data_IF_843169344742
#
_entry.id   IF_843169344742
#
_cell.length_a   1.000
_cell.length_b   1.000
_cell.length_c   1.000
_cell.angle_alpha   90.00
_cell.angle_beta   90.00
_cell.angle_gamma   90.00
#
_symmetry.space_group_name_H-M   'P 1'
#
loop_
_entity.id
_entity.type
_entity.pdbx_description
1 polymer ?
#
# COMPACT_ATOMS: atom_id res chain seq x y z
N UNK A 1 15.12 -17.70 50.21
CA UNK A 1 15.92 -17.35 48.95
C UNK A 1 14.96 -17.55 47.98
N UNK A 2 13.48 -17.94 48.10
CA UNK A 2 12.66 -18.42 46.53
C UNK A 2 12.04 -17.22 46.66
N UNK A 3 11.67 -16.15 46.98
CA UNK A 3 10.94 -14.67 46.88
C UNK A 3 12.02 -14.00 45.00
N UNK A 4 13.49 -14.28 46.18
CA UNK A 4 14.33 -13.21 44.79
C UNK A 4 14.74 -14.07 43.89
N UNK A 5 14.33 -15.55 43.65
CA UNK A 5 14.68 -16.32 42.61
C UNK A 5 13.32 -16.04 41.25
N UNK A 6 12.08 -15.84 41.79
CA UNK A 6 11.18 -15.46 41.22
C UNK A 6 11.15 -14.10 40.43
N UNK A 7 11.52 -13.16 41.44
CA UNK A 7 11.87 -11.75 41.10
C UNK A 7 12.71 -11.73 40.01
N UNK A 8 13.91 -12.66 40.41
CA UNK A 8 15.14 -12.74 38.90
C UNK A 8 14.54 -13.36 37.63
N UNK A 9 13.55 -14.19 37.84
CA UNK A 9 13.41 -15.40 36.76
C UNK A 9 11.97 -14.04 36.11
N UNK A 10 11.50 -13.37 36.87
CA UNK A 10 10.51 -12.18 36.09
C UNK A 10 11.18 -10.84 35.50
N UNK A 11 12.17 -11.01 35.95
CA UNK A 11 13.49 -9.42 35.04
C UNK A 11 14.29 -10.29 33.93
N UNK A 12 14.28 -11.26 33.86
CA UNK A 12 14.96 -12.38 32.95
C UNK A 12 13.81 -12.76 31.96
N UNK A 13 12.53 -12.54 32.34
CA UNK A 13 11.82 -13.07 31.27
C UNK A 13 11.41 -11.95 30.95
N UNK A 14 11.05 -10.59 31.62
CA UNK A 14 10.88 -9.21 30.91
C UNK A 14 11.48 -9.85 29.07
N UNK A 15 10.38 -9.80 28.11
CA UNK A 15 11.50 -9.64 26.68
C UNK A 15 12.25 -8.28 26.82
N UNK A 16 13.36 -8.60 26.80
CA UNK A 16 13.67 -7.34 26.01
C UNK A 16 14.03 -7.75 24.10
N UNK A 17 12.28 -7.91 24.05
CA UNK A 17 11.86 -7.30 23.20
C UNK A 17 11.59 -6.47 22.73
N UNK A 18 12.75 -5.72 22.54
CA UNK A 18 13.06 -4.84 20.93
C UNK A 18 11.91 -5.93 20.11
N UNK A 19 10.73 -5.81 19.71
CA UNK A 19 9.94 -6.69 18.84
C UNK A 19 10.71 -5.86 17.76
N UNK A 20 11.37 -7.08 17.07
CA UNK A 20 11.98 -6.91 16.09
C UNK A 20 11.12 -6.01 15.02
N UNK A 21 10.98 -5.18 14.30
CA UNK A 21 10.12 -4.52 12.79
C UNK A 21 9.88 -5.38 12.10
N UNK A 22 8.72 -5.91 11.79
CA UNK A 22 7.90 -6.56 10.98
C UNK A 22 8.83 -7.23 10.03
N UNK A 23 9.17 -8.20 8.78
CA UNK A 23 9.31 -7.94 8.03
C UNK A 23 8.23 -7.55 6.54
N UNK A 24 7.07 -7.76 6.78
CA UNK A 24 5.69 -7.97 6.23
C UNK A 24 4.54 -7.73 6.94
N UNK A 25 3.58 -7.30 6.21
CA UNK A 25 2.32 -7.32 7.31
C UNK A 25 1.86 -8.43 7.70
N UNK A 26 1.31 -8.42 9.00
CA UNK A 26 0.63 -9.88 9.48
C UNK A 26 -0.55 -10.48 8.80
N UNK A 27 -0.46 -10.97 7.92
CA UNK A 27 -1.17 -11.78 7.18
C UNK A 27 -2.14 -12.67 7.74
N UNK A 28 -2.38 -12.78 9.42
CA UNK A 28 -2.80 -13.97 10.33
C UNK A 28 -4.17 -13.33 11.20
N UNK A 29 -4.18 -12.13 11.10
CA UNK A 29 -4.99 -11.08 11.76
C UNK A 29 -4.66 -9.86 11.88
N UNK A 30 -5.43 -9.03 10.99
CA UNK A 30 -5.84 -7.86 11.17
C UNK A 30 -5.68 -6.89 11.96
N UNK A 31 -5.32 -5.77 11.80
CA UNK A 31 -4.72 -4.51 13.22
C UNK A 31 -6.12 -3.78 13.65
N UNK A 32 -7.14 -3.96 14.44
CA UNK A 32 -8.26 -3.01 14.46
C UNK A 32 -7.06 -1.70 15.33
N UNK A 33 -6.92 -0.55 14.82
CA UNK A 33 -6.61 0.61 15.61
C UNK A 33 -7.82 1.75 15.47
N UNK A 34 -7.64 2.15 16.95
CA UNK A 34 -9.06 2.95 17.49
C UNK A 34 -8.29 4.16 18.34
N UNK A 35 -6.33 4.35 18.30
CA UNK A 35 -5.83 5.25 18.71
C UNK A 35 -4.58 5.32 17.84
N UNK A 36 -4.04 6.53 17.53
CA UNK A 36 -3.17 6.63 17.08
C UNK A 36 -1.71 7.78 17.74
N UNK A 37 -0.62 7.15 18.43
CA UNK A 37 0.15 8.02 19.40
C UNK A 37 0.85 9.12 18.91
N UNK A 38 0.66 10.10 19.24
CA UNK A 38 1.48 11.57 19.12
C UNK A 38 2.32 12.01 20.53
N UNK A 39 3.47 13.09 20.03
CA UNK A 39 3.92 13.50 21.33
C UNK A 39 3.68 15.17 20.68
N UNK A 40 3.27 15.92 21.99
CA UNK A 40 2.41 17.04 22.04
C UNK A 40 3.28 18.07 21.78
N UNK A 41 4.57 17.88 22.08
CA UNK A 41 5.98 18.86 21.66
C UNK A 41 7.36 18.40 20.78
N UNK A 42 7.59 18.95 19.88
CA UNK A 42 8.94 18.29 19.13
C UNK A 42 9.54 19.31 19.01
N UNK A 43 10.51 19.57 18.91
CA UNK A 43 12.01 20.46 18.78
C UNK A 43 13.12 19.94 17.70
N UNK A 44 13.14 20.56 16.69
CA UNK A 44 14.08 20.33 15.70
C UNK A 44 15.49 21.10 15.47
N UNK A 45 16.42 21.14 15.52
CA UNK A 45 17.16 21.90 14.40
C UNK A 45 17.00 21.78 12.83
N UNK A 46 17.20 22.96 12.36
CA UNK A 46 16.79 22.97 10.77
C UNK A 46 18.87 23.33 10.51
N UNK A 47 19.50 22.54 9.56
CA UNK A 47 21.04 23.12 9.37
C UNK A 47 20.76 23.15 7.95
N UNK A 48 20.84 24.34 7.33
CA UNK A 48 20.60 25.03 5.56
C UNK A 48 22.10 25.01 5.21
N UNK A 49 22.46 23.80 4.71
CA UNK A 49 23.65 23.91 4.03
C UNK A 49 23.86 24.23 2.28
N UNK A 50 24.83 24.57 1.72
CA UNK A 50 25.53 25.13 0.40
C UNK A 50 26.37 23.51 0.33
N UNK A 51 25.53 22.57 -0.81
CA UNK A 51 26.53 21.83 -1.32
C UNK A 51 27.39 21.83 -2.51
N UNK A 52 28.77 22.26 -2.70
CA UNK A 52 29.18 21.85 -4.26
C UNK A 52 30.15 21.14 -4.50
N UNK A 53 29.97 20.53 -5.26
CA UNK A 53 30.86 19.35 -6.06
C UNK A 53 31.85 20.07 -6.66
N UNK A 54 33.06 19.94 -6.38
CA UNK A 54 34.10 20.38 -7.20
C UNK A 54 35.20 18.98 -7.63
N UNK A 55 35.21 18.42 -8.81
CA UNK A 55 35.92 17.49 -8.97
C UNK A 55 35.45 15.90 -7.97
N UNK A 56 36.26 15.72 -7.29
CA UNK A 56 35.83 14.46 -6.39
C UNK A 56 35.65 14.63 -5.12
N UNK A 57 35.78 15.92 -4.76
CA UNK A 57 35.46 16.42 -3.67
C UNK A 57 34.19 17.47 -3.44
N UNK A 58 33.40 17.23 -2.57
CA UNK A 58 32.03 17.57 -1.61
C UNK A 58 32.97 18.59 -0.64
N UNK A 59 32.47 19.93 -0.73
CA UNK A 59 32.50 20.94 -0.19
C UNK A 59 31.15 21.18 0.20
N UNK A 60 30.87 21.66 1.90
CA UNK A 60 29.56 21.54 2.57
C UNK A 60 30.07 23.29 3.68
N UNK A 61 28.74 24.02 3.28
CA UNK A 61 29.29 25.22 3.53
C UNK A 61 27.97 25.70 4.46
N UNK A 62 28.12 25.35 5.97
CA UNK A 62 26.37 25.78 6.68
C UNK A 62 26.03 27.58 6.07
N UNK A 63 24.49 27.68 6.06
CA UNK A 63 24.67 28.79 5.20
C UNK A 63 23.64 29.45 6.57
N UNK A 64 22.70 28.19 7.38
CA UNK A 64 21.86 29.42 8.21
C UNK A 64 21.15 27.69 9.59
N UNK A 65 20.87 28.16 10.18
CA UNK A 65 20.93 27.56 11.56
C UNK A 65 19.51 28.37 12.17
N UNK A 66 18.18 27.13 12.25
CA UNK A 66 17.12 27.17 13.10
C UNK A 66 16.45 26.10 13.66
N UNK A 67 15.66 26.94 14.77
CA UNK A 67 15.24 25.89 15.98
C UNK A 67 13.44 25.94 15.05
N UNK A 68 13.17 24.48 15.20
CA UNK A 68 11.92 25.02 15.33
C UNK A 68 10.65 24.12 15.98
N UNK A 69 10.41 24.99 16.59
CA UNK A 69 9.35 23.73 17.21
C UNK A 69 7.91 23.83 16.93
N UNK A 70 7.73 22.34 17.34
CA UNK A 70 6.02 21.84 16.96
C UNK A 70 5.27 21.85 18.24
N UNK A 71 4.16 22.29 18.32
CA UNK A 71 3.16 22.29 19.42
C UNK A 71 2.13 21.98 19.29
N UNK A 72 1.69 20.73 19.80
CA UNK A 72 0.00 20.33 19.01
C UNK A 72 -1.00 20.76 20.27
N UNK A 73 -1.77 21.68 19.69
CA UNK A 73 -3.17 22.38 20.58
C UNK A 73 -4.21 21.98 20.76
N UNK A 74 -4.74 21.13 19.65
CA UNK A 74 -5.71 20.01 20.06
C UNK A 74 -5.32 18.66 18.84
N UNK A 75 -6.25 17.86 18.94
CA UNK A 75 -6.78 16.90 18.15
C UNK A 75 -7.82 16.38 17.99
N UNK A 76 -8.19 15.82 16.62
CA UNK A 76 -9.28 14.95 16.77
C UNK A 76 -9.48 13.67 15.52
N UNK A 77 -10.10 12.90 15.41
CA UNK A 77 -10.05 11.84 14.79
C UNK A 77 -9.05 11.63 13.94
N UNK A 78 -7.53 11.40 14.47
CA UNK A 78 -6.28 10.85 13.96
C UNK A 78 -5.88 12.33 13.20
N UNK A 79 -6.56 13.75 13.06
CA UNK A 79 -5.85 14.70 12.52
C UNK A 79 -5.65 15.80 14.22
N UNK A 80 -4.01 15.78 13.62
CA UNK A 80 -3.45 16.90 14.68
C UNK A 80 -3.99 18.37 14.18
N UNK A 81 -3.84 19.32 15.15
CA UNK A 81 -3.46 20.87 14.96
C UNK A 81 -2.23 20.92 15.44
N UNK A 82 -1.14 21.51 14.53
CA UNK A 82 0.28 21.98 15.31
C UNK A 82 0.38 23.13 15.13
N UNK A 83 0.75 23.94 16.24
CA UNK A 83 1.23 25.28 16.09
C UNK A 83 2.85 25.11 15.96
N UNK A 84 3.19 25.58 14.70
CA UNK A 84 4.44 25.97 14.25
C UNK A 84 5.40 27.05 14.68
N UNK A 85 6.60 26.95 15.26
CA UNK A 85 7.00 28.37 15.65
C UNK A 85 8.97 27.80 14.87
N UNK A 86 9.53 29.09 14.43
CA UNK A 86 10.59 28.98 13.41
C UNK A 86 11.55 30.39 14.06
N UNK A 87 12.92 29.86 14.90
CA UNK A 87 13.59 30.85 15.46
C UNK A 87 14.93 30.29 15.03
N UNK A 88 15.25 31.80 14.01
CA UNK A 88 17.20 31.54 13.97
C UNK A 88 17.75 31.33 14.77
N UNK A 89 18.75 30.66 14.94
CA UNK A 89 19.95 30.24 15.72
C UNK A 89 21.05 31.04 15.11
N UNK A 90 21.60 31.05 14.10
CA UNK A 90 22.60 31.98 13.02
C UNK A 90 21.93 32.06 11.37
N UNK A 91 21.49 32.90 11.29
CA UNK A 91 21.22 33.15 9.65
C UNK A 91 21.47 34.79 9.14
N UNK A 92 22.21 34.46 7.84
CA UNK A 92 22.81 35.75 7.24
C UNK A 92 21.54 37.23 6.80
N UNK A 93 22.25 38.29 7.42
CA UNK A 93 20.52 39.24 7.00
C UNK A 93 19.76 39.50 5.94
N UNK A 94 20.11 38.70 4.77
CA UNK A 94 19.73 38.57 3.59
C UNK A 94 18.79 37.50 3.44
N UNK A 95 18.84 36.14 4.00
CA UNK A 95 18.40 34.91 3.80
C UNK A 95 17.52 34.62 4.44
N UNK A 96 15.74 34.42 3.49
CA UNK A 96 14.75 34.21 4.44
C UNK A 96 14.44 32.89 4.14
N UNK A 97 14.23 32.05 5.05
CA UNK A 97 13.71 30.68 5.42
C UNK A 97 12.39 30.72 5.40
N UNK A 98 12.01 29.97 3.96
CA UNK A 98 10.10 29.58 4.18
C UNK A 98 9.66 28.40 3.68
N UNK A 99 10.97 27.26 3.73
CA UNK A 99 10.51 25.89 3.84
C UNK A 99 9.34 25.71 4.99
N UNK A 100 9.63 25.78 5.93
CA UNK A 100 8.80 25.64 6.99
C UNK A 100 8.46 26.73 7.55
N UNK A 101 7.27 27.23 7.54
CA UNK A 101 6.64 28.63 8.29
C UNK A 101 5.66 28.30 9.30
N UNK A 102 6.08 29.58 10.14
CA UNK A 102 5.50 29.25 11.46
C UNK A 102 3.88 29.86 11.15
N UNK A 103 2.97 29.00 12.11
CA UNK A 103 1.90 28.94 11.77
C UNK A 103 1.10 27.74 12.38
N UNK A 104 -0.60 27.79 12.38
CA UNK A 104 -1.27 26.47 12.52
C UNK A 104 -1.63 25.55 11.08
N UNK A 105 -0.87 24.44 11.49
CA UNK A 105 -1.46 23.39 10.71
C UNK A 105 -2.07 22.17 11.05
N UNK A 106 -3.00 21.56 10.23
CA UNK A 106 -3.73 20.44 10.54
C UNK A 106 -2.78 19.40 9.57
N UNK A 107 -2.29 18.28 10.32
CA UNK A 107 -1.52 17.51 10.45
C UNK A 107 -2.49 15.87 10.49
N UNK A 108 -2.67 15.25 8.85
CA UNK A 108 -3.49 13.90 8.93
C UNK A 108 -2.37 12.44 9.61
N UNK A 109 -2.39 12.33 10.62
CA UNK A 109 -1.24 10.90 11.05
C UNK A 109 -1.64 9.77 10.31
N UNK A 110 -2.36 9.66 9.79
CA UNK A 110 -2.93 8.12 8.87
C UNK A 110 -1.88 8.22 7.84
N UNK A 111 -2.09 9.66 6.86
CA UNK A 111 -2.11 9.73 5.68
C UNK A 111 -1.08 10.93 5.13
N UNK A 112 -0.45 11.94 5.95
CA UNK A 112 0.49 12.67 5.82
C UNK A 112 1.74 12.78 5.96
N UNK A 113 2.22 11.17 5.71
CA UNK A 113 3.76 10.79 6.26
C UNK A 113 4.76 11.69 5.88
N UNK A 114 5.65 12.08 6.80
CA UNK A 114 7.11 13.41 7.05
C UNK A 114 6.68 14.21 6.47
N UNK A 115 5.66 14.93 6.77
CA UNK A 115 4.99 16.17 6.55
C UNK A 115 6.06 16.74 7.35
N UNK A 116 6.42 18.12 6.61
CA UNK A 116 7.50 19.32 7.21
C UNK A 116 6.50 20.15 7.98
N UNK A 117 5.16 19.82 8.20
CA UNK A 117 4.21 20.16 9.72
C UNK A 117 4.36 19.46 10.88
N UNK A 118 4.46 18.38 10.46
CA UNK A 118 4.38 16.92 11.74
C UNK A 118 5.55 16.03 11.42
N UNK A 119 6.35 16.18 11.35
CA UNK A 119 7.44 14.55 10.92
C UNK A 119 7.31 13.66 11.05
N UNK A 120 6.11 12.90 11.02
CA UNK A 120 5.74 11.52 11.62
C UNK A 120 4.82 10.66 10.37
N UNK A 121 5.44 9.39 11.05
CA UNK A 121 4.87 7.64 10.03
C UNK A 121 4.37 7.35 11.37
N UNK A 122 3.44 6.68 10.65
CA UNK A 122 2.34 5.70 11.50
C UNK A 122 3.42 4.31 11.89
N UNK A 123 3.77 4.29 13.57
CA UNK A 123 4.63 3.28 13.32
C UNK A 123 4.59 1.70 12.62
N UNK A 124 3.04 1.45 12.59
CA UNK A 124 2.93 0.16 12.52
C UNK A 124 2.75 0.25 10.72
N UNK A 125 3.55 1.12 9.98
CA UNK A 125 3.89 1.29 8.71
C UNK A 125 5.41 1.05 8.70
N UNK A 126 6.39 0.90 9.79
CA UNK A 126 7.29 0.80 9.37
C UNK A 126 7.55 -1.15 9.43
N UNK A 127 8.48 -1.36 8.64
CA UNK A 127 8.57 -2.55 7.77
C UNK A 127 10.18 -2.81 7.89
N UNK A 128 10.97 -3.93 8.25
CA UNK A 128 12.33 -4.16 7.51
C UNK A 128 13.07 -4.62 6.74
N UNK A 129 11.55 -4.66 5.33
CA UNK A 129 11.57 -5.35 4.15
C UNK A 129 13.00 -4.82 3.29
N UNK A 130 13.89 -5.30 2.65
CA UNK A 130 14.49 -4.64 1.21
C UNK A 130 13.48 -3.71 0.64
N UNK A 131 12.75 -3.65 0.37
CA UNK A 131 11.84 -2.09 -0.36
C UNK A 131 10.72 -2.73 -0.07
N UNK A 132 9.37 -2.44 -0.07
CA UNK A 132 7.84 -1.84 -0.22
C UNK A 132 8.01 -0.55 -0.38
N UNK A 133 5.96 -0.52 -0.77
CA UNK A 133 5.72 0.90 -1.26
C UNK A 133 4.50 1.50 0.19
N UNK A 134 4.60 2.56 0.26
CA UNK A 134 3.53 3.00 0.74
C UNK A 134 2.73 4.22 -0.15
N UNK A 135 1.64 3.75 -0.30
CA UNK A 135 0.65 4.78 -1.30
C UNK A 135 -0.50 5.54 -0.49
N UNK A 136 -0.39 6.60 -0.70
CA UNK A 136 -1.32 7.14 -0.15
C UNK A 136 -1.72 8.08 -1.03
N UNK A 137 -3.58 8.95 -0.78
CA UNK A 137 -4.11 9.42 -1.95
C UNK A 137 -3.15 10.87 -2.91
N UNK A 138 -2.02 11.13 -2.05
CA UNK A 138 -1.30 12.31 -2.78
C UNK A 138 -0.09 11.80 -3.02
N UNK A 139 1.08 11.07 -2.35
CA UNK A 139 2.17 10.64 -2.25
C UNK A 139 2.19 9.06 -2.04
N UNK A 140 3.15 8.67 -3.21
CA UNK A 140 3.57 7.25 -3.09
C UNK A 140 4.88 7.52 -2.32
N UNK A 141 5.12 6.46 -0.97
CA UNK A 141 7.04 6.37 -0.62
C UNK A 141 7.57 4.51 -1.12
N UNK A 142 8.67 4.62 -1.74
CA UNK A 142 9.20 3.18 -1.98
C UNK A 142 9.97 3.11 -0.93
N UNK A 143 10.52 2.32 0.05
CA UNK A 143 11.12 2.17 1.16
C UNK A 143 11.75 1.03 1.50
N UNK A 144 13.37 1.08 1.75
CA UNK A 144 14.28 0.09 2.17
C UNK A 144 14.69 -0.02 3.52
N UNK A 145 14.65 -0.87 4.60
CA UNK A 145 15.37 -0.58 5.29
C UNK A 145 16.93 -1.05 5.52
N UNK A 146 17.83 -0.18 6.02
CA UNK A 146 19.19 0.26 5.66
C UNK A 146 19.87 -0.58 7.10
N UNK A 147 19.21 -0.41 8.08
CA UNK A 147 19.59 -0.72 9.67
C UNK A 147 19.22 0.07 10.86
N UNK A 148 19.51 -0.75 11.65
CA UNK A 148 19.00 0.47 13.38
C UNK A 148 19.98 0.88 14.15
N UNK A 149 19.81 2.07 14.65
CA UNK A 149 20.80 3.08 15.76
C UNK A 149 20.05 3.36 17.10
N UNK A 150 20.97 3.41 17.96
CA UNK A 150 20.69 4.06 19.25
C UNK A 150 20.61 5.26 19.42
N UNK A 151 19.36 6.60 20.21
CA UNK A 151 19.70 7.33 19.86
C UNK A 151 19.46 8.14 21.04
N UNK A 152 19.94 8.94 21.52
CA UNK A 152 19.25 10.12 23.05
C UNK A 152 18.73 10.87 22.49
N UNK A 153 17.63 11.33 23.23
CA UNK A 153 16.87 12.70 23.00
C UNK A 153 16.00 12.96 24.73
N UNK A 154 16.47 14.17 24.89
CA UNK A 154 15.92 14.34 26.27
C UNK A 154 16.53 13.26 27.45
N UNK A 155 18.04 12.80 27.15
CA UNK A 155 18.52 11.59 27.77
C UNK A 155 17.60 10.30 27.87
N UNK A 156 16.77 10.10 26.81
CA UNK A 156 16.12 8.45 26.93
C UNK A 156 16.69 7.97 25.62
N UNK A 157 16.66 6.72 25.73
CA UNK A 157 17.43 5.91 24.75
C UNK A 157 16.13 5.56 23.91
N UNK A 158 16.06 6.25 22.63
CA UNK A 158 14.86 5.58 21.58
C UNK A 158 15.49 4.99 20.49
N UNK A 159 15.52 3.66 19.80
CA UNK A 159 15.42 3.18 18.85
C UNK A 159 15.18 4.04 17.20
N UNK A 160 16.10 3.98 16.49
CA UNK A 160 15.89 5.13 15.30
C UNK A 160 16.19 4.21 14.00
N UNK A 161 15.12 3.94 13.31
CA UNK A 161 15.69 2.54 11.85
C UNK A 161 16.07 3.92 10.91
N UNK A 162 16.65 3.24 10.02
CA UNK A 162 17.36 4.17 8.82
C UNK A 162 16.69 3.47 7.41
N UNK A 163 16.17 4.18 6.88
CA UNK A 163 15.19 3.83 5.54
C UNK A 163 16.07 4.52 3.98
N UNK A 164 16.13 3.70 3.21
CA UNK A 164 16.29 4.93 2.00
C UNK A 164 14.72 4.71 1.10
N UNK A 165 14.67 5.82 1.21
CA UNK A 165 13.89 6.42 -0.10
C UNK A 165 14.40 6.20 -1.86
N UNK A 166 13.29 5.19 -2.47
CA UNK A 166 13.40 5.14 -3.73
C UNK A 166 12.80 6.32 -4.84
N UNK A 167 11.57 6.68 -3.83
CA UNK A 167 10.79 7.69 -4.92
C UNK A 167 11.27 8.72 -5.42
N UNK A 168 10.73 8.73 -6.25
CA UNK A 168 10.87 10.32 -7.37
C UNK A 168 10.39 11.18 -7.74
N UNK A 169 9.30 11.17 -6.76
CA UNK A 169 8.21 12.07 -6.54
C UNK A 169 8.96 13.00 -4.94
N UNK A 170 8.99 12.44 -3.71
CA UNK A 170 9.30 13.42 -2.97
C UNK A 170 11.14 13.88 -2.66
N UNK A 171 11.21 15.22 -2.86
CA UNK A 171 12.04 15.54 -3.04
C UNK A 171 13.06 15.52 -1.94
N UNK A 172 13.34 14.87 -0.92
CA UNK A 172 13.59 14.40 0.66
C UNK A 172 14.29 13.59 0.35
N UNK A 173 15.84 13.43 0.96
CA UNK A 173 17.00 12.09 0.22
C UNK A 173 16.77 11.26 0.00
N UNK A 174 17.86 10.09 -0.30
CA UNK A 174 18.02 8.89 -0.42
C UNK A 174 17.82 8.35 0.52
N UNK A 175 17.76 9.27 2.02
CA UNK A 175 18.08 7.98 3.56
C UNK A 175 17.13 9.50 4.40
N UNK A 176 16.55 8.72 4.88
CA UNK A 176 15.89 9.17 6.46
C UNK A 176 15.77 8.30 7.60
N UNK A 177 15.91 9.35 8.65
CA UNK A 177 15.56 8.31 9.84
C UNK A 177 14.14 8.47 10.71
N UNK A 178 13.79 7.26 11.17
CA UNK A 178 12.80 6.98 11.96
C UNK A 178 12.78 6.69 13.16
N UNK A 179 11.97 7.42 14.40
CA UNK A 179 11.91 6.76 15.67
C UNK A 179 11.01 5.41 15.53
N UNK A 180 11.23 4.44 16.46
CA UNK A 180 10.35 3.53 16.84
C UNK A 180 8.73 4.05 17.33
N UNK A 181 8.84 4.97 17.56
CA UNK A 181 6.94 5.53 17.93
C UNK A 181 6.97 6.03 16.65
N UNK A 182 7.18 6.39 15.05
CA UNK A 182 7.21 6.54 14.26
C UNK A 182 7.24 8.45 13.91
N UNK A 183 8.24 8.94 14.90
CA UNK A 183 8.86 10.36 14.93
C UNK A 183 9.98 10.56 13.77
N UNK A 184 10.15 11.27 12.95
CA UNK A 184 11.36 11.50 11.86
C UNK A 184 12.93 12.01 12.76
N UNK A 185 13.23 10.98 12.89
CA UNK A 185 14.58 11.70 13.88
C UNK A 185 15.26 12.38 12.95
N UNK A 186 16.22 12.26 11.55
CA UNK A 186 16.79 12.60 11.00
C UNK A 186 16.56 12.47 9.38
N UNK A 187 16.99 13.56 8.58
CA UNK A 187 16.27 13.33 7.49
C UNK A 187 16.52 14.79 6.56
N UNK A 188 16.85 14.70 5.50
CA UNK A 188 17.49 16.08 4.18
C UNK A 188 16.16 16.45 3.51
N UNK A 189 15.90 17.20 3.29
CA UNK A 189 15.27 17.98 2.34
C UNK A 189 16.18 19.17 1.14
N UNK A 190 14.98 19.49 0.25
CA UNK A 190 15.39 20.55 -0.52
C UNK A 190 15.13 21.74 -0.37
N UNK A 191 15.22 23.19 -0.26
CA UNK A 191 14.72 24.20 0.09
C UNK A 191 15.14 24.93 -1.10
N UNK A 192 14.60 25.03 -2.33
CA UNK A 192 14.83 26.18 -3.76
C UNK A 192 14.11 27.91 -3.18
N UNK A 193 14.93 28.76 -3.36
CA UNK A 193 14.69 30.17 -3.04
C UNK A 193 15.56 30.66 -4.52
N UNK A 194 13.79 31.67 -4.77
CA UNK A 194 14.33 32.69 -5.78
C UNK A 194 14.82 34.02 -5.72
N UNK A 195 15.70 34.20 -5.55
CA UNK A 195 16.31 35.73 -5.91
C UNK A 195 15.87 36.58 -6.82
N UNK A 196 16.19 37.52 -7.37
CA UNK A 196 15.63 38.11 -8.09
C UNK A 196 15.63 37.99 -9.51
N UNK A 197 17.48 37.34 -9.17
CA UNK A 197 18.28 36.83 -11.14
C UNK A 197 18.68 35.56 -10.88
N UNK A 198 18.63 34.98 -9.71
CA UNK A 198 19.13 33.33 -9.60
C UNK A 198 17.79 32.37 -8.53
N UNK A 199 17.51 31.45 -9.04
CA UNK A 199 17.35 30.59 -8.76
C UNK A 199 18.52 29.43 -7.68
N UNK A 200 18.15 29.54 -6.06
CA UNK A 200 19.38 29.29 -5.50
C UNK A 200 18.77 27.85 -4.37
N UNK A 201 19.29 26.46 -5.21
CA UNK A 201 18.90 25.73 -3.98
C UNK A 201 19.68 25.19 -3.03
N UNK A 202 19.60 25.08 -2.01
CA UNK A 202 20.06 24.42 -0.40
C UNK A 202 19.27 23.14 -0.12
N UNK A 203 20.74 22.41 0.72
CA UNK A 203 19.97 21.05 1.13
C UNK A 203 19.80 21.70 2.81
N UNK A 204 18.57 20.86 3.58
CA UNK A 204 18.10 21.51 4.70
C UNK A 204 18.15 20.30 5.44
N UNK A 205 19.16 19.37 6.13
CA UNK A 205 19.22 18.69 7.40
C UNK A 205 18.02 19.24 8.52
N UNK A 206 17.05 18.39 8.95
CA UNK A 206 16.25 18.20 10.11
C UNK A 206 16.54 17.29 11.12
N UNK A 207 16.98 18.09 12.11
CA UNK A 207 17.49 16.84 13.75
C UNK A 207 16.82 17.14 14.67
N UNK A 208 15.99 15.99 15.41
CA UNK A 208 14.81 16.20 16.17
C UNK A 208 15.75 16.26 17.57
N UNK A 209 15.87 17.31 18.27
CA UNK A 209 16.80 16.93 19.29
C UNK A 209 15.75 17.70 20.75
N UNK A 210 14.52 17.24 20.71
CA UNK A 210 13.47 17.05 22.46
C UNK A 210 12.00 16.67 21.90
N UNK A 211 11.58 16.21 22.56
CA UNK A 211 10.34 15.23 22.15
C UNK A 211 9.46 15.03 23.40
N UNK A 212 8.56 15.11 23.62
CA UNK A 212 8.01 15.26 25.50
C UNK A 212 6.21 15.52 25.14
N UNK A 213 6.01 14.65 25.95
CA UNK A 213 3.96 14.58 26.35
C UNK A 213 3.60 13.77 25.33
N UNK A 214 3.59 12.63 25.64
CA UNK A 214 3.11 11.38 24.17
C UNK A 214 1.83 11.38 25.05
N UNK A 215 0.91 11.81 23.94
CA UNK A 215 -0.32 11.55 23.97
C UNK A 215 -1.13 10.29 22.75
N UNK A 216 -2.54 10.26 22.88
CA UNK A 216 -3.32 9.28 21.69
C UNK A 216 -4.39 10.38 21.19
N UNK A 217 -3.73 10.49 20.09
CA UNK A 217 -5.49 10.30 18.94
C UNK A 217 -6.72 9.77 19.09
N UNK A 218 -7.84 9.69 19.82
CA UNK A 218 -9.00 8.81 19.62
C UNK A 218 -9.85 8.89 18.51
N UNK A 219 -9.80 7.75 17.63
CA UNK A 219 -10.45 7.44 16.80
C UNK A 219 -11.94 7.16 16.93
N UNK A 220 -12.88 7.82 16.38
CA UNK A 220 -14.22 7.26 16.40
C UNK A 220 -14.52 6.64 15.55
N UNK A 221 -15.25 5.64 15.76
CA UNK A 221 -15.38 3.94 15.25
C UNK A 221 -17.01 4.42 14.11
N UNK A 222 -16.44 4.51 12.54
CA UNK A 222 -17.49 4.55 11.89
C UNK A 222 -18.94 3.45 11.74
N UNK A 223 -18.28 1.93 12.25
CA UNK A 223 -19.37 1.18 12.43
C UNK A 223 -18.52 -0.17 12.97
N UNK A 224 -19.03 -1.28 13.78
CA UNK A 224 -18.30 -2.21 14.44
C UNK A 224 -18.54 -3.30 12.68
N UNK A 225 -19.73 -2.97 12.16
CA UNK A 225 -19.68 -3.94 10.72
C UNK A 225 -18.74 -3.65 9.90
N UNK A 226 -18.11 -2.42 9.62
CA UNK A 226 -17.45 -2.38 8.96
C UNK A 226 -16.01 -3.00 9.32
N UNK A 227 -15.23 -2.85 10.49
CA UNK A 227 -14.29 -3.45 11.45
C UNK A 227 -14.67 -4.74 10.46
N UNK A 228 -15.52 -5.81 11.07
CA UNK A 228 -15.87 -6.85 10.75
C UNK A 228 -15.60 -7.60 9.50
N UNK A 229 -15.99 -6.19 8.27
CA UNK A 229 -15.77 -6.84 6.92
C UNK A 229 -14.52 -6.55 6.36
N UNK A 230 -13.48 -5.75 7.21
CA UNK A 230 -12.59 -5.09 6.18
C UNK A 230 -11.85 -6.50 7.38
N UNK A 231 -11.76 -7.22 8.27
CA UNK A 231 -11.27 -8.12 8.76
C UNK A 231 -11.05 -9.32 7.83
N UNK A 232 -12.23 -9.38 6.91
CA UNK A 232 -12.12 -10.45 6.28
C UNK A 232 -10.99 -10.44 5.01
N UNK A 233 -10.27 -11.34 4.86
CA UNK A 233 -9.34 -11.48 3.76
C UNK A 233 -10.67 -12.03 2.13
N UNK A 234 -10.35 -11.18 0.99
CA UNK A 234 -11.30 -11.75 -0.04
C UNK A 234 -10.31 -11.92 -1.55
N UNK A 235 -11.07 -13.18 -2.24
CA UNK A 235 -9.98 -13.80 -3.48
C UNK A 235 -10.82 -13.56 -4.56
N UNK A 236 -10.40 -12.87 -5.80
CA UNK A 236 -11.08 -12.78 -7.01
C UNK A 236 -10.63 -13.64 -7.87
N UNK A 237 -11.34 -14.36 -9.27
CA UNK A 237 -10.10 -14.94 -10.08
C UNK A 237 -10.26 -13.63 -11.15
N UNK A 238 -9.36 -12.83 -12.01
CA UNK A 238 -9.38 -11.98 -13.14
C UNK A 238 -9.61 -12.72 -13.97
N UNK A 239 -10.63 -12.41 -14.73
CA UNK A 239 -10.93 -12.70 -16.49
C UNK A 239 -11.14 -11.31 -17.31
N UNK A 240 -10.41 -11.80 -18.81
CA UNK A 240 -10.73 -10.67 -19.28
C UNK A 240 -11.13 -11.81 -20.90
N UNK A 241 -11.61 -10.10 -21.53
CA UNK A 241 -12.07 -10.52 -23.06
C UNK A 241 -10.81 -10.85 -24.35
N UNK A 242 -10.84 -12.03 -24.56
CA UNK A 242 -9.99 -12.80 -25.44
C UNK A 242 -10.84 -12.77 -27.15
N UNK A 243 -9.99 -11.50 -27.49
CA UNK A 243 -10.51 -11.63 -29.33
C UNK A 243 -10.76 -12.88 -29.71
N UNK A 244 -9.42 -13.36 -29.25
CA UNK A 244 -9.17 -15.36 -30.19
C UNK A 244 -10.13 -15.96 -30.09
N UNK A 245 -10.81 -16.31 -28.90
CA UNK A 245 -12.14 -17.05 -28.42
C UNK A 245 -13.17 -16.93 -28.17
N UNK A 246 -13.37 -15.06 -28.47
CA UNK A 246 -14.57 -14.10 -28.27
C UNK A 246 -14.96 -14.70 -26.98
N UNK A 247 -14.43 -14.95 -26.01
CA UNK A 247 -14.81 -15.45 -24.54
C UNK A 247 -13.98 -14.43 -23.38
N UNK A 248 -14.59 -14.37 -22.05
CA UNK A 248 -13.63 -14.02 -21.07
C UNK A 248 -12.77 -15.35 -20.88
N UNK A 249 -11.42 -15.13 -20.59
CA UNK A 249 -10.60 -16.24 -20.48
C UNK A 249 -9.86 -15.79 -18.85
N UNK A 250 -9.76 -16.91 -17.79
CA UNK A 250 -9.29 -16.34 -16.73
C UNK A 250 -7.63 -16.03 -16.56
N UNK A 251 -7.19 -14.52 -15.80
CA UNK A 251 -5.48 -14.32 -16.36
C UNK A 251 -4.89 -14.22 -15.53
N UNK A 252 -5.61 -14.15 -14.12
CA UNK A 252 -4.75 -14.35 -12.21
C UNK A 252 -5.76 -14.41 -10.93
N UNK A 253 -5.67 -14.25 -10.15
CA UNK A 253 -6.02 -14.14 -8.95
C UNK A 253 -6.07 -12.89 -8.36
N UNK A 254 -6.81 -12.11 -8.22
CA UNK A 254 -6.48 -10.87 -7.22
C UNK A 254 -6.64 -11.14 -5.50
N UNK A 255 -5.66 -10.87 -4.70
CA UNK A 255 -6.37 -11.39 -3.42
C UNK A 255 -5.81 -9.68 -2.21
N UNK A 256 -7.40 -9.57 -2.23
CA UNK A 256 -7.17 -8.11 -1.33
C UNK A 256 -7.15 -8.44 0.27
N UNK A 257 -6.25 -7.67 0.64
CA UNK A 257 -6.47 -7.42 2.55
C UNK A 257 -6.19 -6.60 3.14
N UNK A 258 -6.63 -6.57 4.37
CA UNK A 258 -6.58 -5.03 4.92
C UNK A 258 -5.59 -5.62 6.34
N UNK A 259 -4.40 -4.90 6.44
CA UNK A 259 -3.38 -5.60 7.77
C UNK A 259 -3.89 -4.65 8.94
N UNK A 260 -4.27 -3.38 8.15
CA UNK A 260 -4.45 -1.98 9.28
C UNK A 260 -5.75 -1.56 9.12
N UNK A 261 -6.76 -1.58 10.49
CA UNK A 261 -7.67 -1.07 9.93
C UNK A 261 -8.26 0.53 11.15
N UNK A 262 -8.58 1.29 10.80
CA UNK A 262 -8.54 2.45 11.34
C UNK A 262 -10.02 2.73 11.83
N UNK A 263 -10.22 2.56 12.95
CA UNK A 263 -11.98 2.50 13.60
C UNK A 263 -12.43 3.63 12.72
N UNK A 264 -11.47 4.84 12.31
CA UNK A 264 -12.51 5.95 11.67
C UNK A 264 -12.61 6.21 10.51
N UNK A 265 -12.38 5.06 9.55
CA UNK A 265 -12.81 4.59 8.27
C UNK A 265 -11.28 4.48 7.19
N UNK A 266 -9.97 5.11 7.85
CA UNK A 266 -8.60 4.62 7.28
C UNK A 266 -8.50 3.19 7.59
N UNK A 267 -8.08 2.38 6.31
CA UNK A 267 -7.28 1.59 6.34
C UNK A 267 -6.01 1.52 5.55
N UNK A 268 -5.19 0.24 5.31
CA UNK A 268 -4.07 -0.02 5.08
C UNK A 268 -4.65 -1.09 4.29
N UNK A 269 -4.88 -1.09 2.81
CA UNK A 269 -4.91 -2.07 2.22
C UNK A 269 -3.77 -2.92 0.95
N UNK A 270 -3.93 -4.04 0.74
CA UNK A 270 -2.77 -4.29 -0.41
C UNK A 270 -3.42 -5.39 -0.91
N UNK A 271 -3.62 -5.17 -2.45
CA UNK A 271 -3.95 -6.31 -3.50
C UNK A 271 -2.89 -6.93 -4.08
N UNK A 272 -2.46 -8.13 -4.01
CA UNK A 272 -1.69 -9.12 -4.69
C UNK A 272 -2.54 -9.55 -5.66
N UNK A 273 -1.76 -9.39 -7.08
CA UNK A 273 -1.75 -10.05 -7.92
C UNK A 273 -1.35 -11.60 -7.83
N UNK A 274 -1.80 -12.48 -8.11
CA UNK A 274 -0.98 -14.08 -7.66
C UNK A 274 -1.01 -14.93 -9.20
N UNK A 275 0.45 -15.15 -9.77
CA UNK A 275 0.18 -15.60 -11.42
C UNK A 275 0.82 -17.08 -10.62
N UNK A 276 0.00 -17.43 -11.98
CA UNK A 276 0.12 -19.01 -12.10
C UNK A 276 1.36 -19.75 -12.24
N UNK A 277 1.66 -20.20 -10.50
CA UNK A 277 2.23 -21.70 -10.90
C UNK A 277 1.37 -22.63 -10.27
N UNK A 278 0.23 -23.25 -10.48
CA UNK A 278 -0.30 -24.28 -10.38
C UNK A 278 0.14 -25.56 -8.99
N UNK A 279 0.06 -25.77 -8.32
CA UNK A 279 1.06 -26.79 -6.95
C UNK A 279 2.17 -25.89 -6.90
N UNK A 280 2.65 -24.92 -7.25
CA UNK A 280 3.93 -24.78 -6.36
C UNK A 280 3.45 -23.64 -5.27
N UNK A 281 4.29 -23.74 -4.62
CA UNK A 281 4.32 -23.28 -3.14
C UNK A 281 4.40 -21.59 -3.38
N UNK A 282 3.48 -20.58 -2.63
CA UNK A 282 2.86 -19.81 -2.47
C UNK A 282 3.98 -19.11 -1.80
N UNK A 283 4.94 -19.37 -2.26
CA UNK A 283 6.62 -18.96 -1.69
C UNK A 283 7.52 -18.24 -2.61
N UNK A 284 7.14 -16.57 -2.69
CA UNK A 284 8.31 -15.54 -2.68
C UNK A 284 8.43 -14.51 -1.82
N UNK A 285 9.00 -13.86 -1.20
CA UNK A 285 9.09 -12.42 -0.64
C UNK A 285 8.76 -11.59 -1.81
N UNK A 286 7.65 -11.61 -1.85
CA UNK A 286 6.99 -9.77 -2.68
C UNK A 286 7.32 -9.10 -2.14
N UNK A 287 7.88 -7.86 -2.53
CA UNK A 287 7.89 -6.44 -1.71
C UNK A 287 6.38 -6.40 -2.20
N UNK A 288 5.99 -5.92 -0.61
CA UNK A 288 4.66 -5.38 -0.75
C UNK A 288 4.66 -4.37 -0.93
N UNK A 289 3.17 -3.72 -1.09
CA UNK A 289 2.22 -2.47 -1.37
C UNK A 289 1.27 -2.15 -0.27
N UNK A 290 1.56 -1.05 0.59
CA UNK A 290 0.06 -0.74 1.45
C UNK A 290 -0.66 0.42 0.62
N UNK A 291 -1.57 -0.04 0.12
CA UNK A 291 -2.79 1.81 -0.17
C UNK A 291 -3.54 2.07 1.04
N UNK A 292 -2.80 3.16 1.23
CA UNK A 292 -3.18 3.86 2.39
C UNK A 292 -4.12 4.52 2.34
N UNK A 293 -5.57 4.71 2.89
CA UNK A 293 -6.52 5.78 1.92
C UNK A 293 -7.96 5.62 3.32
N UNK A 294 -8.76 6.34 2.68
CA UNK A 294 -9.92 6.63 3.91
C UNK A 294 -10.88 5.71 2.81
N UNK A 295 -11.69 4.88 3.26
CA UNK A 295 -12.68 3.45 2.51
C UNK A 295 -13.22 4.44 1.11
N UNK A 296 -13.35 5.78 1.23
CA UNK A 296 -14.12 6.00 0.10
C UNK A 296 -12.69 6.32 -0.99
N UNK A 297 -12.23 6.40 -0.98
CA UNK A 297 -10.94 7.18 -1.66
C UNK A 297 -10.08 5.78 -2.41
N UNK A 298 -10.31 3.86 -1.61
CA UNK A 298 -9.92 3.27 -2.07
C UNK A 298 -11.07 2.27 -2.39
N UNK A 299 -10.53 1.17 -3.24
CA UNK A 299 -11.50 0.14 -3.62
C UNK A 299 -11.56 -0.67 -2.33
N UNK A 300 -12.82 -0.90 -1.85
CA UNK A 300 -13.04 -2.23 -1.19
C UNK A 300 -13.14 -3.36 -1.55
N UNK A 301 -13.29 -4.19 -0.60
CA UNK A 301 -14.02 -5.76 -1.00
C UNK A 301 -15.42 -5.91 -0.57
N UNK A 302 -15.79 -5.17 0.25
CA UNK A 302 -17.32 -4.95 1.18
C UNK A 302 -17.79 -3.17 0.98
N UNK A 303 -19.06 -3.29 0.98
CA UNK A 303 -19.93 -1.90 1.18
C UNK A 303 -20.59 -1.81 2.31
N UNK A 304 -20.34 -0.52 3.44
CA UNK A 304 -20.70 -0.14 4.03
C UNK A 304 -22.14 0.62 3.34
N UNK A 305 -23.50 0.24 4.14
CA UNK A 305 -24.79 1.27 3.54
C UNK A 305 -25.14 0.26 2.90
N UNK A 306 -26.86 0.23 2.99
CA UNK A 306 -27.67 -0.46 2.29
C UNK A 306 -28.13 1.23 1.23
N UNK A 307 -27.65 2.04 0.93
CA UNK A 307 -28.43 3.42 0.40
C UNK A 307 -28.63 2.94 -1.07
N UNK A 308 -29.75 4.07 -1.72
CA UNK A 308 -29.37 3.96 -3.46
C UNK A 308 -28.13 4.32 -3.91
N UNK A 309 -27.14 4.80 -3.08
CA UNK A 309 -25.75 5.20 -3.91
C UNK A 309 -24.63 4.91 -2.56
N UNK A 310 -23.24 4.38 -3.18
CA UNK A 310 -22.06 3.58 -2.50
C UNK A 310 -21.55 4.71 -3.21
N UNK A 311 -19.89 4.70 -2.62
CA UNK A 311 -18.70 5.22 -3.47
C UNK A 311 -17.86 3.98 -2.97
N UNK A 312 -17.12 3.61 -3.94
CA UNK A 312 -15.80 2.68 -3.98
C UNK A 312 -14.94 3.28 -5.35
N UNK A 313 -13.75 3.34 -4.74
CA UNK A 313 -12.47 3.93 -5.35
C UNK A 313 -12.75 5.29 -5.70
N UNK A 314 -13.34 5.97 -4.81
CA UNK A 314 -13.49 7.71 -5.42
C UNK A 314 -14.58 7.83 -6.49
N UNK A 315 -15.76 6.53 -6.90
CA UNK A 315 -16.39 7.25 -8.14
C UNK A 315 -17.59 6.30 -7.63
N UNK A 316 -19.16 7.48 -7.51
CA UNK A 316 -20.57 7.30 -6.61
C UNK A 316 -20.72 6.08 -7.71
N UNK A 317 -21.44 5.04 -7.41
CA UNK A 317 -22.71 4.19 -7.87
C UNK A 317 -23.73 4.30 -7.86
N UNK A 318 -24.71 3.99 -8.51
CA UNK A 318 -26.02 3.74 -7.86
C UNK A 318 -26.78 2.59 -8.14
N UNK A 319 -27.50 2.52 -6.82
CA UNK A 319 -28.26 0.98 -7.19
C UNK A 319 -29.18 0.76 -8.37
N UNK A 320 -29.01 -0.02 -9.03
CA UNK A 320 -29.95 -0.88 -10.35
C UNK A 320 -30.87 -1.54 -9.74
N UNK A 321 -30.71 -2.54 -9.06
CA UNK A 321 -31.65 -3.59 -8.41
C UNK A 321 -31.37 -4.55 -7.55
N UNK A 322 -31.97 -5.45 -6.93
CA UNK A 322 -31.24 -6.51 -6.06
C UNK A 322 -32.21 -7.66 -7.39
N UNK A 323 -30.88 -8.82 -7.95
CA UNK A 323 -31.24 -9.51 -8.30
C UNK A 323 -30.21 -10.99 -8.11
N UNK A 324 -30.52 -12.22 -8.98
CA UNK A 324 -29.50 -13.09 -8.14
C UNK A 324 -28.79 -13.48 -9.44
N UNK A 325 -27.53 -13.51 -8.71
CA UNK A 325 -26.70 -14.38 -9.88
C UNK A 325 -25.81 -15.74 -9.73
N UNK A 326 -25.71 -16.35 -10.63
CA UNK A 326 -24.79 -17.83 -10.35
C UNK A 326 -23.48 -17.68 -10.29
N UNK A 327 -22.99 -18.16 -9.03
CA UNK A 327 -21.22 -17.90 -8.79
C UNK A 327 -20.91 -19.48 -8.92
N UNK A 328 -20.26 -20.04 -9.59
CA UNK A 328 -19.70 -21.68 -9.98
C UNK A 328 -21.44 -22.32 -9.04
N UNK A 329 -22.25 -22.12 -9.51
CA UNK A 329 -23.23 -23.24 -9.73
C UNK A 329 -24.28 -22.79 -8.44
N UNK A 330 -23.61 -21.72 -7.67
CA UNK A 330 -24.47 -20.99 -6.59
C UNK A 330 -25.41 -19.97 -6.68
N UNK A 331 -26.55 -19.71 -6.36
CA UNK A 331 -27.24 -18.59 -6.40
C UNK A 331 -27.40 -17.97 -5.17
N UNK A 332 -26.59 -16.50 -5.48
CA UNK A 332 -26.43 -15.37 -4.78
C UNK A 332 -27.70 -14.35 -5.12
N UNK A 333 -28.74 -14.35 -4.04
CA UNK A 333 -29.23 -12.52 -3.93
C UNK A 333 -28.17 -11.75 -4.03
N UNK A 334 -28.25 -10.79 -4.61
CA UNK A 334 -27.09 -9.18 -4.87
C UNK A 334 -27.90 -8.15 -4.81
N UNK A 335 -27.85 -6.98 -4.44
CA UNK A 335 -27.67 -5.69 -4.68
C UNK A 335 -26.51 -5.40 -5.66
N UNK A 336 -27.32 -4.76 -7.38
CA UNK A 336 -26.39 -4.82 -8.34
C UNK A 336 -26.11 -2.72 -8.17
N UNK A 337 -24.85 -2.47 -8.23
CA UNK A 337 -25.14 -1.44 -7.92
C UNK A 337 -23.79 -0.77 -9.67
N UNK A 338 -23.98 0.53 -10.05
CA UNK A 338 -23.33 1.22 -11.61
C UNK A 338 -22.83 2.06 -11.42
N UNK A 339 -21.78 2.35 -12.22
CA UNK A 339 -21.25 4.08 -12.50
C UNK A 339 -21.01 3.78 -14.19
N UNK A 340 -21.39 4.68 -14.68
CA UNK A 340 -21.71 4.82 -16.05
C UNK A 340 -20.60 6.00 -16.32
N UNK A 341 -19.81 6.05 -17.01
CA UNK A 341 -19.29 7.20 -17.62
C UNK A 341 -19.34 6.82 -19.58
N UNK A 342 -18.65 7.99 -19.82
CA UNK A 342 -19.34 8.21 -21.55
C UNK A 342 -18.65 7.30 -22.65
N UNK A 343 -18.13 6.12 -21.99
CA UNK A 343 -17.43 5.13 -22.86
C UNK A 343 -17.55 3.82 -21.71
N UNK A 344 -17.70 3.52 -20.65
CA UNK A 344 -17.46 2.70 -19.98
C UNK A 344 -18.85 2.23 -18.65
N UNK A 345 -19.14 1.36 -18.54
CA UNK A 345 -19.76 1.01 -17.59
C UNK A 345 -19.19 -0.46 -16.60
N UNK A 346 -19.77 0.07 -14.92
CA UNK A 346 -18.74 -0.95 -14.02
C UNK A 346 -20.08 -1.35 -13.08
N UNK A 347 -20.15 -2.17 -13.05
CA UNK A 347 -21.23 -2.68 -12.67
C UNK A 347 -20.59 -3.80 -11.18
N UNK A 348 -21.30 -3.61 -10.20
CA UNK A 348 -20.61 -4.26 -8.37
C UNK A 348 -21.75 -4.76 -8.33
N UNK A 349 -21.42 -6.36 -7.32
CA UNK A 349 -22.46 -7.06 -7.28
C UNK A 349 -22.28 -7.63 -5.69
N UNK A 350 -23.20 -7.16 -4.52
CA UNK A 350 -23.00 -7.93 -3.22
C UNK A 350 -23.38 -8.24 -2.66
N UNK A 351 -23.36 -9.14 -2.07
CA UNK A 351 -24.15 -9.83 -0.80
C UNK A 351 -25.05 -9.17 -0.64
N UNK A 352 -25.76 -10.33 0.32
CA UNK A 352 -26.62 -9.87 1.51
C UNK A 352 -25.61 -9.36 2.80
N UNK A 353 -24.62 -9.98 3.16
CA UNK A 353 -23.91 -9.54 4.01
C UNK A 353 -22.95 -8.65 3.62
N UNK A 354 -22.86 -7.67 2.90
CA UNK A 354 -21.91 -6.55 1.97
C UNK A 354 -20.89 -7.09 1.28
N UNK A 355 -20.77 -8.22 1.01
CA UNK A 355 -19.66 -8.75 0.51
C UNK A 355 -19.56 -8.70 -1.22
N UNK A 356 -18.29 -7.79 -1.93
CA UNK A 356 -18.54 -8.06 -3.08
C UNK A 356 -18.25 -9.44 -3.64
N UNK A 357 -18.90 -10.09 -4.81
CA UNK A 357 -19.10 -11.06 -5.23
C UNK A 357 -18.67 -11.40 -6.99
N UNK A 358 -19.10 -10.26 -7.30
CA UNK A 358 -18.22 -10.05 -8.53
C UNK A 358 -18.21 -8.27 -8.87
N UNK A 359 -17.15 -8.17 -9.82
CA UNK A 359 -16.81 -6.20 -10.17
C UNK A 359 -16.85 -7.11 -11.84
N UNK A 360 -17.31 -6.29 -12.87
CA UNK A 360 -17.87 -6.30 -13.98
C UNK A 360 -17.65 -4.58 -14.81
N UNK A 361 -16.93 -4.67 -16.10
CA UNK A 361 -16.60 -3.87 -16.70
C UNK A 361 -16.83 -4.28 -17.98
N UNK A 362 -17.89 -3.06 -18.70
CA UNK A 362 -18.74 -3.20 -19.74
C UNK A 362 -18.13 -2.24 -20.49
N UNK A 363 -17.76 -2.48 -22.23
CA UNK A 363 -17.21 -0.94 -22.73
C UNK A 363 -16.67 -1.01 -24.26
N UNK A 364 -16.93 -0.54 -25.23
CA UNK A 364 -16.57 -0.54 -26.71
C UNK A 364 -14.45 -1.66 -27.12
N UNK A 365 -15.23 -2.48 -27.96
CA UNK A 365 -13.77 -3.08 -28.13
C UNK A 365 -13.82 -3.12 -29.77
N UNK A 366 -12.99 -2.35 -30.63
CA UNK A 366 -13.01 -2.20 -31.81
C UNK A 366 -14.10 -1.79 -32.19
N UNK A 367 -14.59 -0.66 -31.74
CA UNK A 367 -15.79 -0.13 -32.34
C UNK A 367 -17.10 -0.90 -32.26
N UNK A 368 -16.87 -2.01 -31.45
CA UNK A 368 -18.19 -2.86 -30.91
C UNK A 368 -18.78 -3.06 -29.47
N UNK A 369 -19.72 -2.66 -29.31
CA UNK A 369 -19.91 -2.37 -27.89
C UNK A 369 -20.38 -4.49 -27.24
N UNK A 370 -19.23 -4.33 -26.21
CA UNK A 370 -19.23 -5.72 -25.97
C UNK A 370 -19.50 -5.75 -24.50
N UNK A 371 -20.35 -6.51 -23.93
CA UNK A 371 -20.95 -6.43 -22.63
C UNK A 371 -20.52 -6.88 -21.68
N UNK A 372 -19.25 -7.31 -21.78
CA UNK A 372 -18.33 -7.65 -20.75
C UNK A 372 -16.68 -7.58 -20.73
N UNK A 373 -15.86 -6.86 -20.85
CA UNK A 373 -14.78 -6.53 -21.38
C UNK A 373 -13.56 -7.37 -20.07
N UNK A 374 -14.31 -6.83 -18.89
CA UNK A 374 -13.01 -8.08 -17.77
C UNK A 374 -14.31 -8.05 -16.43
N UNK A 375 -13.66 -8.99 -16.23
CA UNK A 375 -14.90 -9.55 -14.95
C UNK A 375 -13.62 -10.12 -13.75
N UNK A 376 -14.18 -9.57 -12.39
CA UNK A 376 -13.69 -10.22 -11.27
C UNK A 376 -14.28 -11.12 -10.60
N UNK A 377 -14.48 -12.07 -10.17
CA UNK A 377 -15.28 -13.50 -9.71
C UNK A 377 -15.06 -13.81 -8.40
N UNK A 378 -15.61 -13.37 -7.16
CA UNK A 378 -15.03 -13.91 -6.19
C UNK A 378 -15.09 -15.45 -6.27
N UNK A 379 -14.07 -16.05 -4.99
CA UNK A 379 -13.75 -17.40 -5.07
C UNK A 379 -13.78 -17.39 -3.43
N UNK A 380 -14.16 -18.81 -3.06
CA UNK A 380 -14.28 -19.08 -1.66
C UNK A 380 -13.53 -19.57 -0.81
N UNK A 381 -11.93 -19.17 -1.47
CA UNK A 381 -11.00 -19.79 -1.26
C UNK A 381 -9.77 -18.39 -1.15
N UNK A 382 -8.86 -18.80 -0.20
CA UNK A 382 -7.90 -17.91 -0.02
C UNK A 382 -6.45 -18.37 0.42
N UNK A 383 -5.71 -17.44 -0.68
CA UNK A 383 -4.29 -18.38 -0.63
C UNK A 383 -3.46 -17.26 0.44
N UNK A 384 -2.97 -18.25 0.88
CA UNK A 384 -2.04 -18.17 2.56
C UNK A 384 -0.44 -17.98 1.98
N UNK A 385 0.48 -17.19 2.73
CA UNK A 385 2.13 -17.26 2.47
C UNK A 385 2.58 -18.41 2.88
N UNK A 386 2.08 -19.44 3.08
CA UNK A 386 2.16 -20.96 3.54
C UNK A 386 1.34 -22.10 2.78
N UNK A 387 0.58 -21.77 1.62
CA UNK A 387 -0.41 -22.57 0.79
C UNK A 387 0.40 -22.81 -0.23
N UNK A 388 -0.08 -24.04 -1.02
CA UNK A 388 -0.21 -23.70 -2.63
C UNK A 388 -1.05 -22.98 -3.42
N UNK A 389 -0.28 -22.67 -4.92
CA UNK A 389 -1.47 -21.85 -5.69
C UNK A 389 -2.67 -23.43 -5.82
N UNK A 390 -4.02 -22.66 -5.91
CA UNK A 390 -4.91 -23.56 -6.50
C UNK A 390 -4.90 -24.13 -7.72
N UNK A 391 -4.86 -24.93 -8.16
CA UNK A 391 -4.73 -25.59 -9.23
C UNK A 391 -6.48 -25.33 -10.44
N UNK A 392 -6.62 -23.85 -10.56
CA UNK A 392 -7.75 -24.02 -11.60
C UNK A 392 -7.35 -23.90 -12.94
N UNK A 393 -5.77 -24.45 -13.36
CA UNK A 393 -5.69 -25.62 -14.76
C UNK A 393 -6.68 -25.70 -14.79
N UNK A 394 -7.91 -25.45 -16.18
CA UNK A 394 -9.19 -25.87 -16.05
C UNK A 394 -9.14 -27.51 -15.77
N UNK A 395 -10.55 -27.85 -15.22
CA UNK A 395 -11.18 -28.52 -15.07
C UNK A 395 -11.58 -28.19 -16.47
N UNK A 396 -10.79 -28.61 -17.72
CA UNK A 396 -12.02 -28.65 -18.81
C UNK A 396 -12.85 -29.91 -18.97
N UNK A 397 -13.62 -29.51 -18.04
CA UNK A 397 -15.12 -29.77 -18.46
C UNK A 397 -15.13 -29.57 -20.24
N UNK A 398 -14.48 -30.72 -20.77
CA UNK A 398 -15.25 -31.42 -21.84
C UNK A 398 -15.76 -30.41 -22.87
N UNK A 399 -15.36 -30.00 -23.72
CA UNK A 399 -15.71 -29.57 -25.21
C UNK A 399 -15.58 -28.33 -25.98
N UNK A 400 -14.57 -27.43 -25.70
CA UNK A 400 -15.37 -26.26 -26.15
C UNK A 400 -14.17 -24.95 -25.85
N UNK A 401 -13.17 -25.48 -26.28
CA UNK A 401 -12.00 -24.42 -27.05
C UNK A 401 -12.35 -24.92 -28.49
N UNK A 402 -12.40 -23.77 -29.32
CA UNK A 402 -12.21 -23.97 -30.90
C UNK A 402 -11.01 -25.08 -31.07
N UNK A 403 -10.15 -25.33 -30.41
CA UNK A 403 -9.07 -26.17 -30.98
C UNK A 403 -8.73 -27.23 -29.34
N UNK A 404 -8.94 -28.05 -29.31
CA UNK A 404 -8.22 -29.06 -28.07
C UNK A 404 -6.84 -28.79 -27.58
N UNK A 405 -6.51 -28.47 -26.86
CA UNK A 405 -5.06 -28.51 -26.00
C UNK A 405 -5.15 -29.95 -26.32
N UNK A 406 -3.86 -30.06 -26.76
CA UNK A 406 -2.81 -30.93 -27.57
C UNK A 406 -1.90 -31.60 -26.35
N UNK A 407 -1.81 -32.28 -26.07
CA UNK A 407 -0.95 -32.86 -24.69
C UNK A 407 0.70 -32.74 -25.74
N UNK A 408 1.62 -31.92 -25.61
CA UNK A 408 3.15 -31.62 -26.07
C UNK A 408 3.36 -33.09 -26.42
N UNK A 409 3.78 -34.25 -25.86
CA UNK A 409 3.70 -35.68 -26.75
C UNK A 409 2.56 -36.14 -27.76
N UNK A 410 1.46 -36.05 -27.44
CA UNK A 410 0.71 -36.35 -28.52
C UNK A 410 0.76 -35.37 -29.95
N UNK A 411 1.09 -33.93 -29.54
CA UNK A 411 1.71 -32.74 -30.59
C UNK A 411 2.30 -33.37 -31.98
N UNK A 412 3.85 -34.02 -30.83
CA UNK A 412 4.87 -34.42 -31.51
C UNK A 412 4.43 -35.54 -32.37
N UNK A 413 3.55 -36.48 -31.63
CA UNK A 413 3.38 -37.50 -32.46
C UNK A 413 2.29 -37.68 -33.78
N UNK A 414 1.60 -36.42 -33.58
CA UNK A 414 0.49 -35.77 -35.19
C UNK A 414 1.68 -35.50 -36.26
N UNK A 415 2.77 -34.45 -35.39
CA UNK A 415 3.89 -34.14 -36.20
C UNK A 415 4.69 -34.78 -37.12
N UNK A 416 5.16 -36.15 -36.46
CA UNK A 416 5.56 -36.98 -36.89
C UNK A 416 4.80 -38.03 -37.81
N UNK A 417 3.69 -38.39 -37.89
CA UNK A 417 2.78 -38.48 -38.53
C UNK A 417 2.76 -37.98 -39.57
N UNK A 418 2.24 -36.68 -39.60
CA UNK A 418 1.81 -36.10 -40.55
C UNK A 418 3.32 -35.70 -41.50
N UNK A 419 4.29 -35.47 -41.06
CA UNK A 419 6.26 -35.35 -41.79
C UNK A 419 6.77 -36.99 -42.52
N UNK A 420 6.02 -37.84 -41.75
CA UNK A 420 6.26 -39.42 -42.46
C UNK A 420 5.19 -39.16 -43.45
N UNK A 421 3.61 -39.17 -43.80
CA UNK A 421 2.81 -39.26 -44.73
C UNK A 421 3.46 -37.85 -45.59
N UNK A 422 4.01 -36.76 -46.02
CA UNK A 422 4.40 -35.87 -46.75
C UNK A 422 5.66 -36.49 -46.83
N UNK A 423 6.59 -37.01 -46.54
CA UNK A 423 7.88 -37.69 -47.11
C UNK A 423 7.21 -38.96 -47.82
N UNK A 424 6.45 -39.39 -47.46
CA UNK A 424 5.64 -41.01 -48.31
C UNK A 424 5.25 -40.26 -49.76
N UNK A 425 5.03 -39.10 -49.98
CA UNK A 425 3.98 -38.73 -50.76
C UNK A 425 5.14 -38.31 -51.84
N UNK A 426 5.82 -37.54 -51.13
CA UNK A 426 7.17 -37.34 -52.11
C UNK A 426 7.98 -37.73 -52.91
N UNK A 427 8.28 -39.10 -51.93
CA UNK A 427 9.06 -40.33 -52.34
C UNK A 427 8.28 -40.96 -53.61
N UNK A 428 7.05 -41.19 -53.24
CA UNK A 428 5.78 -41.78 -54.20
C UNK A 428 5.80 -40.98 -55.52
N UNK A 429 5.57 -39.56 -55.39
CA UNK A 429 5.88 -38.68 -56.48
C UNK A 429 7.14 -38.19 -57.06
N UNK A 430 8.23 -38.82 -56.69
CA UNK A 430 9.61 -38.69 -57.09
C UNK A 430 10.40 -40.21 -57.75
N UNK A 431 9.44 -41.32 -57.29
CA UNK A 431 9.22 -42.26 -57.90
C UNK A 431 8.87 -42.67 -59.43
N UNK A 432 8.07 -41.21 -59.75
CA UNK A 432 7.61 -41.61 -61.44
C UNK A 432 8.22 -40.23 -62.00
#
# INVERSE_FOLDING_TARGET
>A
MSKYLLLMILVLTMPLAVLAIPAQPNYSSPQAIHQIPYFKTLKYIATVYNQTKVSNTTKIIVIANYTISYNVVNQSNGNILVNINTTPIHSPRNFTFNLIKSGNYTVNLEEDMLSLNYPYVFDKYLYNASIYELAFPKISIEMGYVNQTKVSINGINYTAFEYSNYSTIVSSEEHFYVLSNGLGYSFNTTYTTNTSDTTLTYTVNLHLIELSGEENSTLSTISTQFISNAEKPYQYTLYEYSSLSNTLQPVTYIQAYYPIIFSNGYLAGEEIELTFDSGAPVNQNFGFGLDIGNYTSIPLTFTYSNTSQIIWGGKIFHKVNTTTINIYGTNYMVNEYQNVSSSNIIKLYFSSDNNILVERAEGTINGNIVNITSELIYTQHVITPNSTYINYAHRVTTGTLPFSAVAPSESLIITIIITLVIVAIIILLYKR
#
